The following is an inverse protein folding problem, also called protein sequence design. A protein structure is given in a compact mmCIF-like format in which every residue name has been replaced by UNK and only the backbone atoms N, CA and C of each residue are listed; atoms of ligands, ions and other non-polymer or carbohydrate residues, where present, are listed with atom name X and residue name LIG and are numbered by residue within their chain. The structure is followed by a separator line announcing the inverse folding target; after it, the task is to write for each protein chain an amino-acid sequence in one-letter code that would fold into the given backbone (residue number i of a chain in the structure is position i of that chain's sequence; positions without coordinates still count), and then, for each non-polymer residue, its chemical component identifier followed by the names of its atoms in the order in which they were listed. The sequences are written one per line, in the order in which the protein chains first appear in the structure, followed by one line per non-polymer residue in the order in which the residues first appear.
data_IF_515222122961
#
_entry.id   IF_515222122961
#
_cell.length_a   1.000
_cell.length_b   1.000
_cell.length_c   1.000
_cell.angle_alpha   90.00
_cell.angle_beta   90.00
_cell.angle_gamma   90.00
#
_symmetry.space_group_name_H-M   'P 1'
#
loop_
_entity.id
_entity.type
_entity.pdbx_description
1 polymer ?
#
# COMPACT_ATOMS: atom_id res chain seq x y z
N UNK A 1 29.74 12.85 -6.01
CA UNK A 1 28.88 13.74 -6.99
C UNK A 1 27.23 13.19 -6.74
N UNK A 2 27.37 12.48 -7.25
CA UNK A 2 25.63 11.66 -7.24
C UNK A 2 25.29 11.92 -6.02
N UNK A 3 25.67 11.31 -4.89
CA UNK A 3 25.43 11.57 -3.99
C UNK A 3 24.97 12.65 -2.85
N UNK A 4 25.66 14.01 -3.17
CA UNK A 4 25.57 15.23 -2.90
C UNK A 4 24.33 15.73 -3.40
N UNK A 5 24.06 15.69 -4.89
CA UNK A 5 22.81 15.59 -5.76
C UNK A 5 21.57 15.08 -5.22
N UNK A 6 21.97 13.27 -4.28
CA UNK A 6 20.90 13.22 -4.08
C UNK A 6 20.76 13.24 -2.47
N UNK A 7 21.41 14.14 -1.97
CA UNK A 7 20.85 15.11 -0.74
C UNK A 7 20.25 16.10 -0.48
N UNK A 8 20.68 17.17 -1.75
CA UNK A 8 19.77 17.94 -1.80
C UNK A 8 18.63 17.38 -2.81
N UNK A 9 17.92 16.18 -3.35
CA UNK A 9 16.71 16.47 -3.61
C UNK A 9 16.20 15.96 -2.33
N UNK A 10 16.64 15.12 -1.45
CA UNK A 10 15.71 14.68 -0.15
C UNK A 10 15.53 16.28 0.66
N UNK A 11 16.73 16.35 1.15
CA UNK A 11 16.36 18.09 1.70
C UNK A 11 15.45 18.95 0.95
N UNK A 12 15.23 19.52 -0.25
CA UNK A 12 14.36 20.20 -0.89
C UNK A 12 13.01 19.18 -0.63
N UNK A 13 12.86 18.19 -0.67
CA UNK A 13 11.55 17.34 -0.64
C UNK A 13 11.22 17.86 1.05
N UNK A 14 11.81 17.57 2.13
CA UNK A 14 11.82 17.49 3.94
C UNK A 14 11.43 18.91 3.46
N UNK A 15 12.14 20.06 2.96
CA UNK A 15 12.02 21.38 3.31
C UNK A 15 10.92 22.15 2.59
N UNK A 16 10.46 21.51 1.62
CA UNK A 16 9.89 22.38 0.85
C UNK A 16 8.83 21.62 0.49
N UNK A 17 8.87 20.44 0.41
CA UNK A 17 7.13 19.59 -0.14
C UNK A 17 7.83 19.09 -1.93
N UNK A 18 8.83 19.63 -2.23
CA UNK A 18 8.82 19.71 -3.60
C UNK A 18 10.14 18.91 -3.90
N UNK A 19 10.39 18.51 -5.49
CA UNK A 19 11.54 18.36 -5.92
C UNK A 19 12.08 19.61 -6.39
N UNK A 20 13.43 19.56 -5.98
CA UNK A 20 14.31 20.69 -6.79
C UNK A 20 14.15 21.07 -8.34
N UNK A 21 14.69 21.73 -9.14
CA UNK A 21 15.19 22.01 -10.45
C UNK A 21 16.07 22.18 -10.56
N UNK A 22 17.04 21.08 -12.15
CA UNK A 22 18.37 20.83 -12.21
C UNK A 22 19.05 22.39 -11.68
N UNK A 23 18.68 23.95 -12.11
CA UNK A 23 19.11 24.96 -11.80
C UNK A 23 19.45 25.32 -10.33
N UNK A 24 18.23 24.81 -9.58
CA UNK A 24 18.66 24.94 -7.90
C UNK A 24 20.09 23.69 -7.82
N UNK A 25 19.65 22.45 -7.99
CA UNK A 25 20.83 22.06 -7.84
C UNK A 25 22.13 22.35 -8.19
N UNK A 26 22.39 22.70 -9.43
CA UNK A 26 23.55 23.57 -10.25
C UNK A 26 23.86 24.60 -9.36
N UNK A 27 23.14 25.20 -8.49
CA UNK A 27 23.59 26.20 -7.73
C UNK A 27 23.92 25.73 -6.52
N UNK A 28 23.45 25.05 -5.59
CA UNK A 28 23.27 24.54 -4.57
C UNK A 28 24.31 23.72 -3.95
N UNK A 29 24.81 23.22 -5.54
CA UNK A 29 25.95 22.31 -5.77
C UNK A 29 27.40 22.85 -6.20
N UNK A 30 27.45 24.10 -6.35
CA UNK A 30 28.62 24.40 -7.39
C UNK A 30 28.60 24.15 -7.97
N UNK A 31 27.85 23.29 -9.70
CA UNK A 31 28.43 22.52 -10.82
C UNK A 31 27.28 22.99 -11.99
N UNK A 32 27.96 22.75 -13.05
CA UNK A 32 27.11 23.08 -14.35
C UNK A 32 25.87 22.18 -14.59
N UNK A 33 24.74 22.77 -15.16
CA UNK A 33 23.84 21.93 -15.33
C UNK A 33 24.05 20.58 -15.83
N UNK A 34 24.63 20.52 -16.70
CA UNK A 34 25.15 19.31 -17.77
C UNK A 34 25.72 17.99 -16.41
N UNK A 35 26.74 18.61 -15.15
CA UNK A 35 26.86 17.47 -14.72
C UNK A 35 25.62 17.06 -13.69
N UNK A 36 24.69 18.02 -13.52
CA UNK A 36 23.93 17.79 -12.78
C UNK A 36 22.75 16.37 -13.47
N UNK A 37 22.50 17.28 -14.51
CA UNK A 37 21.88 16.19 -15.65
C UNK A 37 22.73 14.30 -15.59
N UNK A 38 23.46 14.39 -15.78
CA UNK A 38 24.45 13.29 -15.71
C UNK A 38 24.14 12.60 -14.01
N UNK A 39 24.24 13.32 -13.44
CA UNK A 39 24.20 12.46 -12.11
C UNK A 39 22.84 12.06 -11.29
N UNK A 40 21.64 13.14 -12.68
CA UNK A 40 20.15 13.22 -12.30
C UNK A 40 20.65 11.77 -12.79
N UNK A 41 20.60 11.24 -14.35
CA UNK A 41 21.08 9.63 -14.76
C UNK A 41 21.21 8.76 -14.05
N UNK A 42 22.72 9.39 -13.50
CA UNK A 42 23.09 8.10 -12.58
C UNK A 42 22.24 7.17 -11.33
N UNK A 43 21.68 8.42 -10.95
CA UNK A 43 20.44 8.26 -10.11
C UNK A 43 19.57 7.64 -10.00
N UNK A 44 18.95 7.81 -11.53
CA UNK A 44 17.64 6.89 -12.25
C UNK A 44 18.23 5.57 -12.27
N UNK A 45 19.66 5.45 -12.95
CA UNK A 45 19.22 4.38 -12.75
C UNK A 45 19.91 3.27 -11.81
N UNK A 46 20.84 3.69 -11.06
CA UNK A 46 20.54 3.33 -9.40
C UNK A 46 19.41 3.30 -8.58
N UNK A 47 17.95 3.32 -9.28
CA UNK A 47 16.29 3.63 -8.63
C UNK A 47 16.84 4.36 -7.10
N UNK A 48 17.39 5.35 -7.26
CA UNK A 48 18.00 6.38 -5.97
C UNK A 48 16.22 7.24 -6.07
N UNK A 49 15.93 7.69 -7.61
CA UNK A 49 15.03 8.54 -7.98
C UNK A 49 14.50 8.26 -9.76
N UNK A 50 13.43 8.60 -9.84
CA UNK A 50 12.87 8.12 -11.09
C UNK A 50 12.99 9.48 -11.70
N UNK A 51 12.76 9.71 -13.19
CA UNK A 51 12.99 10.54 -13.88
C UNK A 51 11.44 10.87 -15.04
N UNK A 52 11.40 11.70 -15.45
CA UNK A 52 10.27 11.28 -16.37
C UNK A 52 10.64 11.25 -17.72
N UNK A 53 10.13 10.52 -18.52
CA UNK A 53 10.37 10.24 -20.01
C UNK A 53 11.16 11.44 -20.50
N UNK A 54 10.65 12.43 -20.61
CA UNK A 54 11.19 13.76 -21.23
C UNK A 54 12.26 13.99 -20.61
N UNK A 55 12.49 13.88 -19.06
CA UNK A 55 13.79 14.63 -19.38
C UNK A 55 14.80 12.99 -19.51
N UNK A 56 14.23 11.60 -19.56
CA UNK A 56 15.27 10.80 -20.21
C UNK A 56 15.89 10.74 -21.69
N UNK A 57 14.89 11.19 -22.40
CA UNK A 57 15.09 11.32 -23.80
C UNK A 57 15.85 12.82 -23.68
N UNK A 58 15.33 13.81 -22.90
CA UNK A 58 16.37 15.50 -23.17
C UNK A 58 17.73 15.60 -22.88
N UNK A 59 17.71 15.02 -21.56
CA UNK A 59 19.10 14.84 -20.73
C UNK A 59 20.31 14.84 -21.64
N UNK A 60 20.23 13.48 -22.30
CA UNK A 60 20.94 12.89 -23.09
C UNK A 60 21.87 13.49 -24.36
N UNK A 61 21.01 14.77 -25.23
CA UNK A 61 20.82 14.82 -26.68
C UNK A 61 21.23 16.40 -26.30
N UNK A 62 21.13 17.05 -25.37
CA UNK A 62 21.63 18.99 -25.03
C UNK A 62 22.02 19.11 -24.07
N UNK A 63 23.19 20.27 -24.60
CA UNK A 63 23.45 21.31 -23.48
C UNK A 63 22.57 22.67 -22.89
N UNK A 64 21.79 23.06 -24.02
CA UNK A 64 20.64 24.26 -24.19
C UNK A 64 19.55 23.84 -24.11
N UNK A 65 18.85 22.91 -23.58
CA UNK A 65 17.53 23.04 -23.49
C UNK A 65 16.82 24.03 -22.19
N UNK A 66 16.52 25.05 -23.39
CA UNK A 66 15.88 26.23 -22.39
C UNK A 66 14.27 25.93 -21.96
N UNK A 67 14.58 25.87 -20.40
CA UNK A 67 13.77 26.09 -19.75
C UNK A 67 12.29 25.65 -19.71
N UNK A 68 11.83 24.55 -19.60
CA UNK A 68 10.98 23.61 -19.17
C UNK A 68 11.17 22.50 -18.27
N UNK A 69 12.24 22.49 -17.66
CA UNK A 69 12.71 20.87 -16.97
C UNK A 69 11.67 20.68 -15.44
N UNK A 70 10.49 21.79 -15.46
CA UNK A 70 9.41 21.31 -14.56
C UNK A 70 9.22 19.89 -14.24
N UNK A 71 9.16 19.24 -13.04
CA UNK A 71 8.64 18.21 -12.89
C UNK A 71 9.93 16.92 -13.45
N UNK A 72 11.23 17.10 -13.83
CA UNK A 72 11.84 16.42 -14.15
C UNK A 72 12.44 15.12 -13.49
N UNK A 73 11.96 15.07 -12.32
CA UNK A 73 12.62 14.13 -11.09
C UNK A 73 10.86 14.06 -10.69
N UNK A 74 10.36 12.90 -10.81
CA UNK A 74 8.61 12.58 -10.88
C UNK A 74 8.66 11.89 -9.46
N UNK A 75 9.53 10.97 -9.08
CA UNK A 75 9.83 10.35 -7.75
C UNK A 75 10.97 9.95 -6.97
N UNK A 76 11.49 10.95 -5.57
CA UNK A 76 12.64 10.42 -4.98
C UNK A 76 11.74 9.85 -3.46
N UNK A 77 11.21 8.53 -3.58
CA UNK A 77 10.45 7.58 -2.43
C UNK A 77 11.18 8.29 -1.69
N UNK A 78 9.99 8.27 -0.12
CA UNK A 78 8.79 8.13 -0.28
C UNK A 78 8.29 9.64 -0.77
N UNK A 79 8.94 10.09 -1.40
CA UNK A 79 7.92 11.16 -2.31
C UNK A 79 8.24 11.10 -3.59
N UNK A 80 6.76 11.93 -4.12
CA UNK A 80 6.54 11.70 -5.20
C UNK A 80 6.46 13.47 -6.11
N UNK A 81 6.71 14.00 -7.01
CA UNK A 81 6.75 15.33 -7.38
C UNK A 81 5.26 15.05 -8.63
N UNK A 82 5.16 13.67 -8.79
CA UNK A 82 3.22 13.92 -9.65
C UNK A 82 2.35 12.93 -8.54
N UNK A 83 1.08 13.62 -8.71
CA UNK A 83 -0.27 13.61 -8.10
C UNK A 83 -0.76 11.87 -7.85
N UNK A 84 -0.24 11.21 -7.50
CA UNK A 84 -0.37 9.57 -7.12
C UNK A 84 -1.58 9.46 -6.68
N UNK A 85 -2.69 10.51 -6.18
CA UNK A 85 -3.34 10.17 -5.00
C UNK A 85 -3.28 10.54 -3.55
N UNK A 86 -2.41 10.37 -3.19
CA UNK A 86 -2.30 10.92 -1.70
C UNK A 86 -1.43 12.17 -1.39
N UNK A 87 -1.93 12.53 0.04
CA UNK A 87 -1.38 13.96 0.23
C UNK A 87 -1.19 13.94 1.70
N UNK A 88 -0.28 14.24 1.98
CA UNK A 88 0.76 14.45 3.65
C UNK A 88 0.91 15.26 3.86
N UNK A 89 0.12 15.32 4.98
CA UNK A 89 0.24 17.12 5.68
C UNK A 89 1.07 16.71 6.97
N UNK A 90 2.38 17.32 7.29
CA UNK A 90 3.06 17.56 8.63
C UNK A 90 2.54 18.39 9.37
N UNK A 91 3.41 19.23 10.06
CA UNK A 91 3.38 20.24 11.04
C UNK A 91 3.34 21.51 10.18
N UNK A 92 3.99 21.62 8.96
CA UNK A 92 3.90 23.00 8.17
C UNK A 92 4.16 22.71 6.89
N UNK A 93 4.60 20.87 6.18
CA UNK A 93 5.23 21.23 4.86
C UNK A 93 3.86 20.16 4.81
N UNK A 94 3.38 20.16 3.22
CA UNK A 94 2.80 19.34 2.41
C UNK A 94 3.24 18.68 1.37
N UNK A 95 3.20 17.11 1.51
CA UNK A 95 3.85 16.77 0.40
C UNK A 95 3.03 15.34 -0.49
N UNK A 96 3.03 15.30 -1.72
CA UNK A 96 2.40 14.21 -2.64
C UNK A 96 3.16 12.67 -2.06
N UNK A 97 2.60 11.86 -1.66
CA UNK A 97 3.08 10.53 -0.97
C UNK A 97 3.39 9.56 -2.40
N UNK A 98 4.00 9.17 -2.53
CA UNK A 98 4.29 7.86 -3.70
C UNK A 98 2.81 7.08 -3.95
N UNK A 99 2.38 6.41 -2.58
CA UNK A 99 1.64 5.09 -2.24
C UNK A 99 1.33 5.33 -0.94
N UNK A 100 0.11 4.53 -1.02
CA UNK A 100 -0.25 3.97 0.74
C UNK A 100 1.50 3.86 1.78
N UNK A 101 1.85 2.81 0.73
CA UNK A 101 3.48 2.55 1.65
C UNK A 101 4.56 3.55 1.67
N UNK A 102 4.54 4.31 1.08
CA UNK A 102 5.20 5.74 1.11
C UNK A 102 4.68 6.95 1.90
N UNK A 103 3.39 7.15 1.49
CA UNK A 103 2.67 8.00 2.70
C UNK A 103 3.02 7.41 4.30
N UNK A 104 2.61 6.48 4.46
CA UNK A 104 2.52 5.70 6.07
C UNK A 104 4.19 5.60 6.47
N UNK A 105 5.32 5.59 5.67
CA UNK A 105 6.76 5.87 5.78
C UNK A 105 7.22 7.42 6.46
N UNK A 106 6.32 8.10 5.94
CA UNK A 106 7.23 9.55 6.04
C UNK A 106 6.80 9.97 7.65
N UNK A 107 6.34 9.73 8.18
CA UNK A 107 6.08 10.02 9.69
C UNK A 107 7.66 8.98 10.76
N UNK A 108 7.96 8.21 9.68
CA UNK A 108 9.16 7.39 10.25
C UNK A 108 10.39 7.98 9.83
N UNK A 109 10.57 8.77 8.62
CA UNK A 109 11.62 9.41 7.78
C UNK A 109 11.89 10.86 8.57
N UNK A 110 10.73 11.27 8.93
CA UNK A 110 10.95 12.78 9.21
C UNK A 110 9.94 12.85 10.81
N UNK A 111 10.48 12.42 11.82
CA UNK A 111 10.10 12.72 13.00
C UNK A 111 9.52 13.44 13.68
N UNK A 112 10.60 14.41 13.37
CA UNK A 112 10.35 16.08 14.08
C UNK A 112 8.77 17.01 12.95
N UNK A 113 8.32 16.13 12.02
CA UNK A 113 6.83 16.35 11.43
C UNK A 113 5.95 15.62 11.44
N UNK A 114 6.24 14.67 12.73
CA UNK A 114 5.01 13.75 12.97
C UNK A 114 4.41 13.91 13.83
N UNK A 115 2.89 13.65 14.27
CA UNK A 115 2.33 12.74 13.26
C UNK A 115 2.09 13.70 12.06
N UNK A 116 1.44 12.65 10.87
CA UNK A 116 1.39 13.38 9.90
C UNK A 116 -0.14 13.16 9.40
N UNK A 117 -1.20 14.27 8.99
CA UNK A 117 -2.20 13.47 8.15
C UNK A 117 -2.10 13.35 6.88
N UNK A 118 -2.52 11.71 6.12
CA UNK A 118 -2.24 11.26 4.93
C UNK A 118 -4.14 10.77 4.94
N UNK A 119 -4.03 11.92 3.57
CA UNK A 119 -5.53 11.73 2.93
C UNK A 119 -5.42 11.09 1.91
N UNK A 120 -6.48 10.47 1.32
CA UNK A 120 -6.41 9.79 0.10
C UNK A 120 -8.35 9.68 -0.35
N UNK A 121 -7.88 8.87 -1.36
CA UNK A 121 -9.74 8.51 -1.91
C UNK A 121 -9.36 6.91 -2.05
N UNK A 122 -10.87 5.97 -1.59
CA UNK A 122 -10.74 4.76 -2.11
C UNK A 122 -11.58 4.44 -3.42
N UNK A 123 -10.59 4.28 -4.18
CA UNK A 123 -10.77 3.75 -6.10
C UNK A 123 -12.18 3.57 -6.28
N UNK A 124 -12.68 2.79 -5.22
CA UNK A 124 -14.26 1.92 -5.67
C UNK A 124 -15.12 2.66 -5.75
N UNK A 125 -15.25 3.85 -4.02
CA UNK A 125 -16.86 4.31 -4.07
C UNK A 125 -15.92 5.84 -4.00
N UNK A 126 -15.25 6.56 -4.16
CA UNK A 126 -14.50 7.47 -3.94
C UNK A 126 -14.37 8.83 -2.92
N UNK A 127 -14.89 7.79 -1.91
CA UNK A 127 -15.01 8.17 -0.60
C UNK A 127 -13.57 8.80 0.31
N UNK A 128 -13.74 10.13 1.23
CA UNK A 128 -12.23 10.44 1.33
C UNK A 128 -12.35 9.59 2.39
N UNK A 129 -10.42 9.32 2.34
CA UNK A 129 -9.96 8.88 3.89
C UNK A 129 -8.79 9.60 4.37
N UNK A 130 -8.98 9.59 5.47
CA UNK A 130 -7.51 10.42 6.33
C UNK A 130 -7.34 9.56 7.47
N UNK A 131 -5.87 9.58 7.39
CA UNK A 131 -5.71 8.66 8.74
C UNK A 131 -4.71 9.62 9.59
N UNK A 132 -4.28 9.65 10.48
CA UNK A 132 -3.16 10.62 11.46
C UNK A 132 -2.39 9.18 12.02
N UNK A 133 -0.89 9.78 10.96
CA UNK A 133 -0.33 8.46 11.27
C UNK A 133 1.02 9.09 11.72
N UNK A 134 1.46 8.03 13.24
CA UNK A 134 2.47 8.45 13.60
C UNK A 134 3.70 7.57 13.18
N UNK A 135 5.37 7.94 14.08
CA UNK A 135 5.90 6.97 14.34
C UNK A 135 6.07 6.12 15.65
N UNK A 136 5.73 6.29 16.38
CA UNK A 136 5.33 5.51 17.27
C UNK A 136 4.20 4.93 17.85
N UNK A 137 3.38 5.02 17.22
CA UNK A 137 1.82 4.41 17.72
C UNK A 137 0.92 3.88 16.33
N UNK A 138 0.45 2.43 16.65
CA UNK A 138 -0.39 2.47 15.10
C UNK A 138 -1.42 4.03 14.69
N UNK A 139 -1.81 4.07 13.61
CA UNK A 139 -2.28 4.73 12.84
C UNK A 139 -3.71 4.95 12.78
N UNK A 140 -4.24 6.37 13.83
CA UNK A 140 -5.74 6.38 13.93
C UNK A 140 -6.09 7.15 12.92
N UNK A 141 -8.13 7.22 12.58
CA UNK A 141 -8.63 7.77 11.96
C UNK A 141 -8.84 6.99 10.80
N UNK A 142 -10.06 7.28 10.02
CA UNK A 142 -10.53 6.26 8.30
C UNK A 142 -11.52 5.30 8.80
N UNK A 143 -11.92 4.54 8.46
CA UNK A 143 -12.86 3.20 8.68
C UNK A 143 -11.73 1.98 9.37
N UNK A 144 -12.23 1.51 10.77
CA UNK A 144 -12.44 0.26 11.16
C UNK A 144 -11.49 -0.90 10.20
N UNK A 145 -12.41 -0.79 9.43
CA UNK A 145 -12.12 -1.88 8.36
C UNK A 145 -11.33 -1.96 7.04
N UNK A 146 -10.61 -0.60 7.28
CA UNK A 146 -9.96 -0.18 5.94
C UNK A 146 -9.02 -0.80 5.59
N UNK A 147 -8.65 -1.41 4.47
CA UNK A 147 -7.33 -2.14 4.03
C UNK A 147 -6.53 -1.52 2.67
N UNK A 148 -5.04 -1.70 3.35
CA UNK A 148 -4.49 -1.49 1.98
C UNK A 148 -4.29 -2.76 0.88
N UNK A 149 -4.23 -1.99 -0.46
CA UNK A 149 -4.36 -3.28 -1.54
C UNK A 149 -3.03 -2.98 -2.86
N UNK A 150 -2.13 -4.01 -2.69
CA UNK A 150 -1.27 -3.71 -3.33
C UNK A 150 -1.36 -4.76 -4.82
N UNK A 151 -1.43 -4.10 -5.92
CA UNK A 151 -1.68 -4.84 -7.00
C UNK A 151 -0.27 -5.61 -7.87
N UNK A 152 0.33 -4.87 -7.82
CA UNK A 152 1.61 -5.59 -8.57
C UNK A 152 2.53 -6.18 -7.42
N UNK A 153 3.12 -7.61 -8.15
CA UNK A 153 4.25 -8.40 -7.14
C UNK A 153 5.40 -7.54 -6.73
N UNK A 154 5.90 -7.82 -5.80
CA UNK A 154 7.17 -7.04 -5.27
C UNK A 154 7.93 -7.24 -6.49
N UNK A 155 8.21 -8.67 -7.10
CA UNK A 155 9.00 -9.07 -8.47
C UNK A 155 8.69 -7.98 -9.36
N UNK A 156 7.83 -7.44 -9.56
CA UNK A 156 7.78 -6.11 -10.68
C UNK A 156 7.46 -4.85 -10.38
N UNK A 157 7.62 -4.97 -9.02
CA UNK A 157 7.69 -2.96 -8.93
C UNK A 157 8.76 -1.83 -10.08
N UNK A 158 9.71 -3.17 -10.16
CA UNK A 158 10.56 -1.75 -11.10
C UNK A 158 10.50 -1.84 -12.47
N UNK A 159 9.80 -2.76 -13.23
CA UNK A 159 9.39 -3.03 -14.58
C UNK A 159 8.36 -1.88 -14.92
N UNK A 160 8.00 -0.87 -14.02
CA UNK A 160 7.16 0.21 -13.56
C UNK A 160 6.77 0.78 -12.32
N UNK A 161 7.88 1.27 -11.73
CA UNK A 161 7.69 1.91 -10.41
C UNK A 161 6.42 2.64 -10.47
N UNK A 162 6.38 3.57 -11.15
CA UNK A 162 4.95 4.61 -11.18
C UNK A 162 3.67 4.34 -11.24
N UNK A 163 3.61 3.44 -12.04
CA UNK A 163 2.50 2.66 -12.52
C UNK A 163 1.99 1.47 -11.37
N UNK A 164 3.40 1.21 -10.79
CA UNK A 164 3.17 0.46 -9.09
C UNK A 164 2.65 1.08 -8.05
N UNK A 165 3.52 2.67 -8.21
CA UNK A 165 2.81 3.24 -6.97
C UNK A 165 1.38 3.90 -6.79
N UNK A 166 0.93 4.19 -8.06
CA UNK A 166 -0.17 4.19 -8.37
C UNK A 166 -1.35 3.19 -8.46
N UNK A 167 -0.93 2.11 -7.75
CA UNK A 167 -1.51 0.91 -7.82
C UNK A 167 -1.33 0.10 -6.22
N UNK A 168 -0.30 1.09 -5.52
CA UNK A 168 -0.57 0.45 -4.26
C UNK A 168 -1.10 1.75 -3.34
N UNK A 169 -3.16 1.24 -2.73
CA UNK A 169 -4.37 2.18 -2.76
C UNK A 169 -4.67 2.14 -1.28
N UNK A 170 -4.89 2.59 -0.36
CA UNK A 170 -6.08 2.28 0.36
C UNK A 170 -7.50 2.32 0.04
N UNK A 171 -8.40 1.20 0.32
CA UNK A 171 -9.77 1.28 0.18
C UNK A 171 -10.78 1.28 1.62
N UNK A 172 -12.06 1.43 1.95
CA UNK A 172 -12.41 1.41 2.61
C UNK A 172 -13.26 0.31 3.15
N UNK A 173 -12.68 -1.01 2.91
CA UNK A 173 -12.70 -2.33 2.75
C UNK A 173 -12.42 -3.46 1.60
N UNK A 174 -12.35 -4.39 2.15
CA UNK A 174 -11.98 -5.84 1.09
C UNK A 174 -13.01 -5.76 -0.26
N UNK A 175 -14.77 -5.55 0.47
CA UNK A 175 -15.64 -5.37 -0.54
C UNK A 175 -15.41 -4.27 -1.14
N UNK A 176 -15.03 -3.00 -1.19
CA UNK A 176 -14.50 -1.70 -2.02
C UNK A 176 -13.17 -2.49 -3.06
N UNK A 177 -12.31 -3.11 -2.54
CA UNK A 177 -11.61 -4.20 -3.50
C UNK A 177 -12.02 -4.95 -4.20
N UNK A 178 -12.67 -5.71 -3.83
CA UNK A 178 -13.55 -6.41 -5.03
C UNK A 178 -14.57 -6.17 -5.53
N UNK A 179 -15.17 -5.19 -5.51
CA UNK A 179 -15.54 -4.25 -6.62
C UNK A 179 -14.94 -3.70 -7.75
N UNK A 180 -13.96 -2.74 -7.26
CA UNK A 180 -13.14 -1.94 -7.93
C UNK A 180 -11.87 -3.04 -8.92
N UNK A 181 -11.41 -4.36 -8.73
CA UNK A 181 -11.22 -5.85 -9.28
C UNK A 181 -12.24 -6.28 -10.51
N UNK A 182 -13.47 -5.98 -9.78
CA UNK A 182 -13.99 -6.90 -11.23
C UNK A 182 -14.59 -5.96 -12.07
N UNK A 183 -14.89 -4.16 -11.73
CA UNK A 183 -14.92 -3.25 -12.40
C UNK A 183 -13.87 -2.47 -13.51
N UNK A 184 -12.53 -3.33 -13.04
CA UNK A 184 -11.10 -2.74 -13.71
C UNK A 184 -10.64 -3.86 -14.58
N UNK A 185 -11.19 -5.24 -14.34
CA UNK A 185 -10.44 -6.60 -14.68
C UNK A 185 -9.43 -6.98 -14.28
N UNK A 186 -9.14 -6.20 -13.44
CA UNK A 186 -7.47 -6.60 -12.52
C UNK A 186 -7.30 -7.60 -11.84
N UNK A 187 -6.31 -8.56 -11.65
CA UNK A 187 -5.99 -9.70 -10.95
C UNK A 187 -5.97 -9.33 -9.33
N UNK A 188 -6.71 -9.85 -8.30
CA UNK A 188 -6.68 -9.75 -6.93
C UNK A 188 -4.86 -9.45 -6.79
N UNK A 189 -4.17 -8.39 -6.09
CA UNK A 189 -2.78 -8.69 -5.48
C UNK A 189 -3.19 -8.54 -4.23
N UNK A 190 -2.17 -7.71 -3.40
CA UNK A 190 -1.94 -8.22 -2.02
C UNK A 190 -3.12 -7.48 -1.27
N UNK A 191 -3.83 -7.91 0.12
CA UNK A 191 -4.14 -6.77 0.47
C UNK A 191 -3.81 -7.21 1.88
N UNK A 192 -3.70 -6.27 2.82
CA UNK A 192 -3.66 -6.15 4.33
C UNK A 192 -4.05 -5.62 4.93
N UNK A 193 -4.25 -4.94 6.24
CA UNK A 193 -4.91 -4.02 7.05
C UNK A 193 -3.89 -3.04 6.99
N UNK A 194 -4.68 -1.18 7.41
CA UNK A 194 -3.55 -0.78 7.63
C UNK A 194 -2.65 -0.24 8.87
N UNK A 195 -2.54 -1.51 9.99
CA UNK A 195 -2.13 -1.54 10.84
C UNK A 195 -0.60 -2.46 10.56
N UNK A 196 -0.88 -3.12 9.50
CA UNK A 196 0.28 -4.29 8.87
C UNK A 196 0.84 -3.33 7.96
N UNK A 197 0.30 -2.16 7.05
CA UNK A 197 1.07 -1.13 6.39
C UNK A 197 1.60 -0.57 7.40
N UNK A 198 1.17 0.42 8.42
CA UNK A 198 2.18 0.99 9.42
C UNK A 198 3.87 0.09 9.57
N UNK A 199 3.52 -1.10 10.19
CA UNK A 199 4.55 -2.09 10.58
C UNK A 199 5.46 -2.09 9.10
N UNK A 200 5.00 -2.69 7.99
CA UNK A 200 5.70 -2.43 6.93
C UNK A 200 6.79 -1.28 6.50
N UNK A 201 6.45 0.13 6.49
CA UNK A 201 6.07 1.13 6.23
C UNK A 201 7.34 1.19 7.36
N UNK A 202 7.38 1.11 8.71
CA UNK A 202 8.15 1.91 9.79
C UNK A 202 9.95 1.22 9.86
N UNK A 203 10.67 2.43 9.15
CA UNK A 203 11.73 2.26 9.42
C UNK A 203 12.55 1.48 7.54
N UNK A 204 11.15 1.75 6.85
CA UNK A 204 11.31 1.01 5.53
C UNK A 204 12.46 1.89 4.31
N UNK A 205 12.25 3.33 4.81
CA UNK A 205 13.80 4.27 4.57
C UNK A 205 14.36 4.64 5.30
N UNK A 206 14.34 3.86 6.52
CA UNK A 206 16.01 4.69 7.83
C UNK A 206 17.07 4.40 6.79
N UNK A 207 17.94 5.72 7.45
CA UNK A 207 19.55 6.30 6.38
C UNK A 207 19.11 7.24 5.58
N UNK A 208 17.92 6.48 4.50
CA UNK A 208 17.90 7.51 3.20
C UNK A 208 17.99 8.84 3.11
N UNK A 209 17.99 10.00 4.39
CA UNK A 209 18.35 10.98 4.47
C UNK A 209 19.76 11.46 4.64
N UNK A 210 20.82 10.32 5.06
CA UNK A 210 22.07 10.68 5.34
C UNK A 210 22.33 10.41 4.59
N UNK A 211 24.23 10.68 4.39
CA UNK A 211 25.34 10.36 3.75
C UNK A 211 25.48 8.92 3.78
N UNK A 212 26.29 7.84 2.64
CA UNK A 212 26.28 6.65 3.00
C UNK A 212 25.07 5.72 2.77
N UNK A 213 23.88 6.57 2.48
CA UNK A 213 22.76 4.96 2.22
C UNK A 213 22.80 4.78 1.09
N UNK A 214 22.71 3.35 1.18
CA UNK A 214 22.46 2.11 0.30
C UNK A 214 21.11 1.74 0.39
N UNK A 215 20.55 1.34 -0.86
CA UNK A 215 19.00 0.61 -1.06
C UNK A 215 19.57 -0.41 -0.37
N UNK A 216 18.32 -1.23 0.47
CA UNK A 216 18.11 -2.49 0.62
C UNK A 216 18.24 -3.49 -0.74
N UNK A 217 19.19 -4.17 -0.82
CA UNK A 217 19.30 -5.33 -1.74
C UNK A 217 18.16 -6.65 -1.21
N UNK A 218 17.72 -7.52 -2.14
CA UNK A 218 16.72 -8.28 -2.60
C UNK A 218 16.35 -9.16 -1.29
N UNK A 219 17.52 -9.56 -0.58
CA UNK A 219 17.58 -10.73 0.18
C UNK A 219 17.08 -9.71 2.06
N UNK A 220 18.13 -8.70 1.68
CA UNK A 220 17.39 -7.87 2.90
C UNK A 220 16.39 -7.29 2.91
N UNK A 221 15.47 -6.98 1.95
CA UNK A 221 14.11 -6.57 1.66
C UNK A 221 13.22 -7.92 1.74
N UNK A 222 13.24 -9.03 1.42
CA UNK A 222 12.83 -10.02 1.97
C UNK A 222 12.49 -10.32 3.27
N UNK A 223 13.96 -10.25 4.12
CA UNK A 223 14.03 -10.72 5.64
C UNK A 223 13.74 -9.63 6.70
N UNK A 224 13.77 -8.05 6.11
CA UNK A 224 12.36 -7.18 6.32
C UNK A 224 11.44 -7.61 6.36
N UNK A 225 10.94 -7.99 5.24
CA UNK A 225 9.02 -7.81 5.30
C UNK A 225 8.70 -9.34 5.79
N UNK A 226 9.93 -9.80 6.41
CA UNK A 226 9.27 -11.36 7.02
C UNK A 226 8.88 -10.96 8.58
N UNK A 227 10.52 -9.80 8.96
CA UNK A 227 10.31 -9.13 10.98
C UNK A 227 9.38 -8.80 10.79
N UNK A 228 8.99 -7.88 9.46
CA UNK A 228 7.25 -6.98 10.04
C UNK A 228 6.30 -8.02 9.56
N UNK A 229 6.15 -8.69 9.54
CA UNK A 229 5.08 -10.29 9.62
C UNK A 229 4.21 -10.05 8.34
N UNK A 230 4.79 -9.68 7.13
CA UNK A 230 3.96 -9.87 5.90
C UNK A 230 4.66 -11.66 5.49
N UNK A 231 3.45 -11.65 4.52
CA UNK A 231 3.28 -13.21 4.34
C UNK A 231 3.24 -13.16 2.54
N UNK A 232 3.33 -14.30 2.03
CA UNK A 232 2.89 -15.05 0.61
C UNK A 232 3.72 -14.00 0.24
N UNK A 233 2.34 -13.61 -0.94
CA UNK A 233 2.67 -13.34 -2.30
C UNK A 233 3.87 -11.73 -2.36
N UNK A 234 3.68 -11.17 -1.07
CA UNK A 234 4.87 -9.75 -1.05
C UNK A 234 5.88 -9.98 -0.74
N UNK A 235 6.09 -11.20 0.05
CA UNK A 235 7.67 -12.05 0.29
C UNK A 235 8.42 -12.96 -1.19
N UNK A 236 7.50 -12.78 -2.28
CA UNK A 236 7.95 -13.67 -3.64
C UNK A 236 8.30 -12.76 -4.76
N UNK A 237 10.33 -12.64 -4.44
CA UNK A 237 10.92 -12.48 -4.69
C UNK A 237 11.47 -13.93 -5.57
N UNK A 238 11.34 -14.00 -6.91
CA UNK A 238 11.79 -15.26 -8.12
C UNK A 238 12.78 -14.63 -7.35
N UNK A 239 13.85 -16.13 -7.14
CA UNK A 239 15.56 -15.87 -7.14
C UNK A 239 16.09 -16.34 -8.09
N UNK A 240 15.89 -15.93 -9.15
CA UNK A 240 16.29 -16.14 -10.53
C UNK A 240 15.60 -15.00 -11.44
N UNK A 241 15.86 -13.61 -11.69
CA UNK A 241 16.33 -13.12 -12.39
C UNK A 241 17.45 -12.38 -12.64
N UNK A 242 18.59 -12.16 -12.83
CA UNK A 242 19.43 -11.40 -12.59
C UNK A 242 20.39 -11.35 -13.83
N UNK A 243 20.51 -9.90 -14.54
CA UNK A 243 21.02 -10.19 -16.04
C UNK A 243 21.02 -8.54 -16.23
N UNK A 244 21.85 -7.82 -16.74
CA UNK A 244 22.15 -6.44 -17.19
C UNK A 244 21.32 -6.79 -18.35
N UNK A 245 19.70 -6.30 -18.92
CA UNK A 245 19.09 -6.04 -19.82
C UNK A 245 17.67 -5.64 -19.61
N UNK A 246 18.14 -3.66 -20.06
CA UNK A 246 17.46 -3.02 -20.10
C UNK A 246 17.81 -1.93 -21.11
N UNK A 247 17.85 -2.21 -22.69
CA UNK A 247 18.36 -1.51 -23.55
C UNK A 247 16.73 -1.29 -24.90
N UNK A 248 16.16 0.05 -24.86
CA UNK A 248 15.30 -0.18 -25.81
C UNK A 248 14.05 0.38 -25.05
N UNK A 249 13.05 1.62 -25.31
CA UNK A 249 12.15 1.62 -25.03
C UNK A 249 10.70 1.05 -25.53
N UNK A 250 9.83 0.22 -25.37
CA UNK A 250 8.85 -0.08 -25.75
C UNK A 250 7.59 1.20 -26.44
N UNK A 251 6.96 0.62 -27.50
CA UNK A 251 6.36 1.47 -28.01
C UNK A 251 5.23 2.40 -27.21
N UNK A 252 4.68 3.71 -27.51
CA UNK A 252 3.99 4.17 -26.82
C UNK A 252 2.23 4.22 -26.94
N UNK A 253 2.23 3.52 -25.79
CA UNK A 253 0.36 3.43 -25.95
C UNK A 253 -0.18 4.90 -25.39
N UNK A 254 -0.88 5.03 -26.96
CA UNK A 254 -1.69 6.08 -26.87
C UNK A 254 -2.59 6.11 -25.61
N UNK A 255 -2.79 6.82 -24.16
CA UNK A 255 -3.96 7.17 -23.53
C UNK A 255 -4.50 7.91 -24.28
N UNK A 256 -5.49 7.52 -24.27
CA UNK A 256 -7.04 8.18 -24.43
C UNK A 256 -7.77 8.85 -23.69
N UNK A 257 -7.38 9.93 -23.70
CA UNK A 257 -8.14 11.20 -22.63
C UNK A 257 -9.28 11.26 -22.54
N UNK A 258 -10.70 11.05 -21.92
CA UNK A 258 -11.48 10.84 -21.90
C UNK A 258 -12.40 12.12 -20.94
N UNK A 259 -12.69 13.14 -21.46
CA UNK A 259 -12.90 14.17 -20.47
C UNK A 259 -14.14 14.09 -19.96
N UNK A 260 -14.27 14.07 -18.51
CA UNK A 260 -15.40 14.46 -17.87
C UNK A 260 -15.40 15.75 -17.75
N UNK A 261 -16.69 16.10 -18.62
CA UNK A 261 -17.39 17.64 -17.97
C UNK A 261 -18.06 17.62 -16.82
N UNK A 262 -17.56 18.49 -16.29
CA UNK A 262 -18.51 18.98 -14.96
C UNK A 262 -19.36 20.02 -15.57
N UNK A 263 -20.55 19.94 -15.18
CA UNK A 263 -21.52 21.00 -15.26
C UNK A 263 -21.57 21.65 -13.84
N UNK A 264 -21.66 23.18 -14.28
CA UNK A 264 -21.65 24.16 -12.93
C UNK A 264 -22.91 24.41 -12.89
N UNK A 265 -23.45 25.26 -11.86
CA UNK A 265 -24.78 25.00 -11.26
C UNK A 265 -26.01 26.10 -12.13
N UNK A 266 -26.77 25.75 -12.17
CA UNK A 266 -28.11 26.80 -12.82
C UNK A 266 -29.58 26.36 -11.59
N UNK A 267 -29.65 26.93 -11.03
CA UNK A 267 -31.23 26.97 -9.85
C UNK A 267 -32.41 26.95 -10.42
N UNK A 268 -33.68 26.87 -9.80
CA UNK A 268 -34.59 27.91 -10.06
C UNK A 268 -35.74 27.06 -11.29
N UNK A 269 -36.77 26.10 -10.60
CA UNK A 269 -38.00 26.00 -9.33
C UNK A 269 -38.93 24.96 -9.67
N UNK A 270 -40.03 24.60 -8.68
CA UNK A 270 -41.18 24.52 -8.65
C UNK A 270 -41.08 22.92 -7.80
N UNK A 271 -42.66 22.82 -7.38
CA UNK A 271 -43.11 21.65 -6.62
C UNK A 271 -43.58 20.32 -7.57
N UNK A 272 -43.60 19.41 -6.64
CA UNK A 272 -44.45 18.84 -5.46
C UNK A 272 -44.76 17.52 -4.58
N UNK A 273 -45.28 17.35 -4.05
CA UNK A 273 -45.61 15.92 -3.35
C UNK A 273 -46.26 14.72 -4.21
N UNK A 274 -45.51 13.66 -4.10
CA UNK A 274 -46.70 12.21 -3.32
C UNK A 274 -45.88 10.77 -2.97
N UNK A 275 -45.90 10.46 -1.83
CA UNK A 275 -46.25 9.21 -1.57
C UNK A 275 -45.72 7.79 -1.43
N UNK A 276 -45.22 6.75 -1.41
CA UNK A 276 -44.99 5.72 -0.98
C UNK A 276 -46.24 4.27 -0.78
N UNK A 277 -46.18 3.33 -1.32
CA UNK A 277 -46.17 2.07 -0.52
C UNK A 277 -45.61 0.61 -0.96
N UNK A 278 -44.57 -0.04 -0.29
CA UNK A 278 -44.15 -1.37 0.00
C UNK A 278 -46.17 -2.51 -0.17
N UNK A 279 -46.40 -3.98 0.01
CA UNK A 279 -45.21 -4.82 0.46
C UNK A 279 -45.58 -6.67 -0.33
N UNK A 280 -44.96 -7.07 0.21
CA UNK A 280 -45.16 -8.52 0.02
C UNK A 280 -43.99 -9.83 0.15
N UNK A 281 -44.25 -10.61 0.72
CA UNK A 281 -43.59 -11.98 1.47
C UNK A 281 -43.64 -13.33 0.56
N UNK A 282 -43.26 -14.43 0.37
CA UNK A 282 -43.20 -15.64 1.43
C UNK A 282 -41.75 -16.78 0.99
N UNK A 283 -41.65 -17.66 1.86
CA UNK A 283 -40.84 -18.94 1.91
C UNK A 283 -42.12 -20.21 1.66
N UNK A 284 -41.07 -20.98 1.34
CA UNK A 284 -40.57 -22.30 2.07
C UNK A 284 -39.25 -22.77 1.15
N UNK A 285 -38.31 -24.23 1.54
CA UNK A 285 -38.26 -25.22 2.78
C UNK A 285 -38.09 -26.47 2.76
N UNK A 286 -37.30 -27.19 3.46
CA UNK A 286 -37.16 -28.72 3.97
C UNK A 286 -36.02 -29.70 3.56
N UNK A 287 -35.32 -30.17 4.43
CA UNK A 287 -34.55 -31.41 4.46
C UNK A 287 -33.34 -31.70 3.79
N UNK A 288 -31.95 -32.50 3.99
CA UNK A 288 -31.39 -33.98 4.27
C UNK A 288 -30.44 -34.29 5.26
N UNK A 289 -30.33 -35.38 5.67
CA UNK A 289 -29.01 -35.92 5.92
C UNK A 289 -27.78 -36.13 5.03
N UNK A 290 -26.38 -36.69 5.64
CA UNK A 290 -25.96 -37.30 6.87
C UNK A 290 -24.06 -37.10 7.04
N UNK A 291 -23.94 -37.64 7.68
CA UNK A 291 -22.73 -38.28 8.08
C UNK A 291 -21.48 -37.37 8.63
N UNK A 292 -20.56 -38.25 9.72
CA UNK A 292 -19.45 -37.26 10.39
C UNK A 292 -18.24 -38.36 10.22
N UNK A 293 -16.80 -37.20 9.81
CA UNK A 293 -15.68 -37.91 10.24
C UNK A 293 -15.12 -37.36 10.95
N UNK A 294 -14.21 -38.09 11.98
CA UNK A 294 -13.01 -38.02 12.81
C UNK A 294 -12.07 -37.65 12.51
N UNK A 295 -11.37 -36.50 12.85
CA UNK A 295 -9.89 -36.28 12.88
C UNK A 295 -9.55 -36.06 13.24
N UNK A 296 -8.63 -36.77 14.54
CA UNK A 296 -8.01 -36.65 15.34
C UNK A 296 -6.59 -35.72 15.64
N UNK A 297 -6.44 -35.00 16.06
CA UNK A 297 -5.18 -34.17 15.94
C UNK A 297 -4.58 -33.68 17.45
N UNK A 298 -3.33 -34.12 17.76
CA UNK A 298 -2.56 -33.96 18.83
C UNK A 298 -2.25 -32.78 20.00
N UNK A 299 -2.73 -32.29 20.66
CA UNK A 299 -2.68 -31.06 21.42
C UNK A 299 -1.85 -31.32 22.63
N UNK A 300 -0.62 -30.84 23.05
CA UNK A 300 -0.11 -30.44 24.36
C UNK A 300 -0.79 -29.58 25.18
N UNK A 301 -0.54 -29.59 26.50
CA UNK A 301 -1.19 -28.99 27.54
C UNK A 301 0.11 -28.60 28.63
N UNK A 302 0.47 -27.45 28.71
CA UNK A 302 1.03 -27.46 29.86
C UNK A 302 0.57 -26.59 31.18
N UNK A 303 0.84 -27.18 32.60
CA UNK A 303 -0.10 -27.01 33.16
C UNK A 303 0.45 -25.48 34.17
N UNK A 304 -0.32 -24.24 34.31
CA UNK A 304 0.43 -23.20 34.98
C UNK A 304 -0.64 -23.18 36.26
N UNK A 305 -1.04 -23.11 37.08
CA UNK A 305 -1.75 -22.84 38.50
C UNK A 305 -3.64 -22.81 38.47
N UNK A 306 -4.37 -23.24 39.56
CA UNK A 306 -5.78 -23.50 39.31
C UNK A 306 -6.81 -22.78 39.55
N UNK A 307 -6.79 -21.20 38.47
CA UNK A 307 -7.94 -20.64 38.48
C UNK A 307 -7.98 -19.80 37.03
N UNK A 308 -7.65 -20.30 35.85
CA UNK A 308 -7.97 -20.09 34.38
C UNK A 308 -7.84 -20.93 33.88
N UNK A 309 -8.34 -21.47 33.25
CA UNK A 309 -8.14 -22.29 31.83
C UNK A 309 -8.26 -21.34 30.61
N UNK A 310 -7.00 -20.89 30.11
CA UNK A 310 -6.80 -20.05 28.91
C UNK A 310 -6.04 -20.94 28.07
N UNK A 311 -7.19 -21.09 26.71
CA UNK A 311 -6.82 -21.74 25.88
C UNK A 311 -5.89 -21.31 24.65
N UNK A 312 -4.63 -20.96 24.51
CA UNK A 312 -3.94 -20.16 23.59
C UNK A 312 -3.96 -21.09 23.09
N UNK A 313 -4.79 -21.22 21.33
CA UNK A 313 -4.70 -21.56 20.11
C UNK A 313 -3.66 -20.59 19.11
N UNK A 314 -2.26 -20.83 18.83
CA UNK A 314 -0.94 -20.70 18.56
C UNK A 314 -1.79 -20.75 17.29
N UNK A 315 -2.69 -20.40 16.04
CA UNK A 315 -3.08 -20.59 14.60
C UNK A 315 -2.06 -19.95 13.81
N UNK A 316 -0.79 -20.98 13.41
CA UNK A 316 0.27 -20.26 12.60
C UNK A 316 -0.56 -19.98 11.79
N UNK A 317 -0.58 -18.33 10.97
CA UNK A 317 -1.51 -17.72 10.58
C UNK A 317 -0.71 -17.98 8.86
N UNK A 318 -0.82 -18.93 8.52
CA UNK A 318 -0.28 -19.64 7.25
C UNK A 318 -1.56 -20.68 6.88
N UNK A 319 -2.13 -21.05 6.93
CA UNK A 319 -3.07 -22.10 6.91
C UNK A 319 -4.84 -21.67 7.11
N UNK A 320 -5.29 -21.28 6.24
CA UNK A 320 -6.73 -21.18 5.62
C UNK A 320 -6.94 -21.40 4.20
N UNK A 321 -7.39 -22.60 3.84
CA UNK A 321 -8.66 -22.72 3.02
C UNK A 321 -9.84 -23.26 3.15
N UNK A 322 -10.61 -22.63 2.68
CA UNK A 322 -12.11 -22.73 2.79
C UNK A 322 -12.91 -23.34 4.24
N UNK A 323 -13.34 -22.21 4.45
CA UNK A 323 -14.74 -22.46 5.51
C UNK A 323 -15.59 -21.33 4.85
N UNK A 324 -16.96 -21.81 4.50
CA UNK A 324 -18.19 -20.83 4.04
C UNK A 324 -19.06 -20.29 5.00
N UNK A 325 -19.18 -19.11 4.60
CA UNK A 325 -20.09 -18.26 5.59
C UNK A 325 -21.67 -18.90 6.31
N UNK A 326 -21.69 -19.05 7.35
CA UNK A 326 -22.51 -19.64 7.85
C UNK A 326 -23.11 -20.76 9.69
N UNK A 327 -21.87 -21.36 9.73
CA UNK A 327 -21.98 -21.84 11.31
C UNK A 327 -21.89 -20.93 11.98
N UNK A 328 -22.65 -21.11 13.46
CA UNK A 328 -22.54 -21.03 14.58
C UNK A 328 -22.00 -22.11 15.48
N UNK A 329 -20.95 -21.97 16.07
CA UNK A 329 -20.28 -22.88 16.96
C UNK A 329 -20.24 -23.43 18.31
N UNK A 330 -21.35 -23.93 18.76
CA UNK A 330 -21.26 -24.12 20.45
C UNK A 330 -20.75 -25.30 21.08
N UNK A 331 -20.31 -24.18 21.99
CA UNK A 331 -19.36 -25.00 23.20
C UNK A 331 -20.11 -25.80 24.16
N UNK A 332 -20.28 -27.06 24.40
CA UNK A 332 -20.63 -27.64 25.51
C UNK A 332 -19.49 -28.27 26.05
N UNK A 333 -19.22 -28.17 27.89
CA UNK A 333 -18.53 -29.10 28.20
C UNK A 333 -18.76 -29.88 29.63
N UNK A 334 -18.94 -31.03 29.80
CA UNK A 334 -19.38 -31.85 30.86
C UNK A 334 -18.34 -32.75 31.53
N UNK A 335 -18.38 -32.47 33.21
CA UNK A 335 -16.96 -33.18 33.74
C UNK A 335 -17.55 -34.46 34.00
N UNK A 336 -16.56 -35.14 33.88
CA UNK A 336 -16.75 -36.27 34.09
C UNK A 336 -15.07 -37.35 35.13
N UNK A 337 -14.98 -38.05 35.65
CA UNK A 337 -13.20 -38.45 36.44
C UNK A 337 -12.77 -39.28 35.38
N UNK A 338 -11.64 -38.91 35.17
CA UNK A 338 -11.09 -40.05 34.22
C UNK A 338 -10.99 -39.67 32.18
N UNK A 339 -11.74 -38.38 31.97
CA UNK A 339 -11.94 -38.11 30.72
C UNK A 339 -10.85 -37.37 30.03
N UNK A 340 -10.18 -38.28 28.64
CA UNK A 340 -9.66 -37.42 27.48
C UNK A 340 -11.06 -36.69 26.77
N UNK A 341 -10.48 -35.51 26.24
CA UNK A 341 -10.88 -34.35 25.63
C UNK A 341 -11.62 -34.85 24.27
N UNK A 342 -12.62 -35.21 24.25
CA UNK A 342 -13.47 -35.38 23.15
C UNK A 342 -14.29 -34.09 22.24
N UNK A 343 -13.53 -33.50 21.65
CA UNK A 343 -14.22 -32.26 20.76
C UNK A 343 -15.51 -32.56 20.36
N UNK A 344 -16.43 -32.65 20.38
CA UNK A 344 -18.05 -32.94 19.27
C UNK A 344 -18.33 -31.88 18.29
N UNK A 345 -17.68 -31.86 17.40
CA UNK A 345 -18.60 -30.50 16.11
C UNK A 345 -19.59 -31.45 15.83
N UNK A 346 -21.00 -30.47 16.35
CA UNK A 346 -22.18 -31.23 16.14
C UNK A 346 -23.04 -29.93 15.47
N UNK A 347 -23.12 -29.51 13.89
CA UNK A 347 -24.12 -29.09 13.27
C UNK A 347 -25.55 -29.55 13.31
N UNK A 348 -26.78 -28.57 13.54
CA UNK A 348 -28.19 -28.82 13.45
C UNK A 348 -28.37 -28.12 11.82
N UNK A 349 -28.31 -28.45 10.70
CA UNK A 349 -28.54 -28.15 9.51
C UNK A 349 -30.07 -27.42 9.45
N UNK A 350 -30.61 -26.32 9.08
CA UNK A 350 -32.51 -26.23 8.93
C UNK A 350 -31.81 -25.11 7.87
#
# INVERSE_FOLDING_TARGET
MSEAVRLAIYDSFVSRGRAPTVLELATTIERSPASIRQSLLTLHASRDIVLSESALAAFPASSDICDVEAAAIVMAHPFTSVPLGFSVMGRDVLWWGGCAWDSFALPHLIPDQAPMLVATRCPSCEAALAFDVSSVGPPTGGPADAVAHFLIPTSHMWDDVVHTCGHQRIFCNERCVNSWLADSGNKKGYIMPIQQLWRLASGWYAGRLDAGYKRREPAQAKDYFRSRGSCGALIMFPTEIMGPAYLAPKSASTAVLVPHSWPLTRALTGASLATSPFPGRSRPGISAESELHLLSLPVRVEETTPSALEVQVEANACASWALRPGHLVGFHASRGPGAEYSILAGGTGS
#
